data_IF_246895043816
#
_entry.id   IF_246895043816
#
_cell.length_a   1.000
_cell.length_b   1.000
_cell.length_c   1.000
_cell.angle_alpha   90.00
_cell.angle_beta   90.00
_cell.angle_gamma   90.00
#
_symmetry.space_group_name_H-M   'P 1'
#
loop_
_entity.id
_entity.type
_entity.pdbx_description
1 polymer ?
#
# COMPACT_ATOMS: atom_id res chain seq x y z
N UNK A 1 12.71 4.55 -14.79
CA UNK A 1 11.87 3.35 -14.52
C UNK A 1 12.88 2.26 -13.53
N UNK A 2 12.41 1.77 -12.62
CA UNK A 2 13.44 0.34 -12.08
C UNK A 2 13.61 -0.62 -13.13
N UNK A 3 14.97 -1.09 -12.99
CA UNK A 3 15.53 -2.19 -13.99
C UNK A 3 14.55 -3.27 -14.51
N UNK A 4 14.04 -3.24 -15.50
CA UNK A 4 13.42 -4.57 -15.76
C UNK A 4 12.17 -4.53 -15.04
N UNK A 5 11.56 -3.68 -14.50
CA UNK A 5 10.27 -3.30 -13.89
C UNK A 5 9.93 -4.19 -13.15
N UNK A 6 11.24 -4.45 -12.43
CA UNK A 6 11.33 -5.64 -10.63
C UNK A 6 11.42 -4.84 -9.41
N UNK A 7 11.34 -3.25 -9.68
CA UNK A 7 11.70 -2.64 -8.38
C UNK A 7 10.45 -1.64 -7.93
N UNK A 8 10.46 -1.59 -6.64
CA UNK A 8 8.98 -0.43 -6.26
C UNK A 8 9.24 0.65 -5.76
N UNK A 9 10.63 1.20 -5.69
CA UNK A 9 11.15 2.18 -5.30
C UNK A 9 11.54 3.58 -5.79
N UNK A 10 11.15 3.22 -7.61
CA UNK A 10 12.26 3.96 -8.35
C UNK A 10 13.62 4.08 -8.30
N UNK A 11 14.35 3.39 -7.31
CA UNK A 11 15.63 3.47 -7.80
C UNK A 11 16.62 2.64 -8.81
N UNK A 12 17.32 3.53 -9.55
CA UNK A 12 17.98 2.73 -10.97
C UNK A 12 19.62 3.13 -10.92
N UNK A 13 20.68 2.70 -10.86
CA UNK A 13 21.72 2.43 -10.80
C UNK A 13 22.31 2.77 -11.63
N UNK A 14 21.90 3.02 -12.96
CA UNK A 14 22.26 3.76 -14.03
C UNK A 14 21.82 4.62 -14.89
N UNK A 15 20.42 5.17 -14.32
CA UNK A 15 20.30 6.63 -14.29
C UNK A 15 19.82 7.38 -13.57
N UNK A 16 19.58 7.12 -11.94
CA UNK A 16 19.45 7.53 -11.14
C UNK A 16 17.95 7.68 -10.45
N UNK A 17 17.40 8.20 -9.27
CA UNK A 17 16.01 8.10 -9.18
C UNK A 17 15.90 9.68 -9.23
N UNK A 18 14.81 9.66 -9.93
CA UNK A 18 13.61 10.67 -10.24
C UNK A 18 12.97 11.37 -8.60
N UNK A 19 13.08 12.54 -8.19
CA UNK A 19 12.94 13.36 -7.23
C UNK A 19 11.47 13.17 -7.24
N UNK A 20 10.85 12.75 -5.91
CA UNK A 20 9.58 12.99 -5.95
C UNK A 20 9.06 14.33 -5.68
N UNK A 21 7.60 14.83 -6.66
CA UNK A 21 7.60 16.34 -6.38
C UNK A 21 6.82 16.45 -5.15
N UNK A 22 6.14 15.59 -4.93
CA UNK A 22 5.12 15.80 -3.63
C UNK A 22 5.86 15.55 -1.99
N UNK A 23 7.15 15.02 -2.21
CA UNK A 23 7.91 14.57 -0.97
C UNK A 23 9.29 14.33 -1.45
N UNK A 24 10.41 15.23 -1.56
CA UNK A 24 11.69 15.46 -2.20
C UNK A 24 12.44 14.25 -1.03
N UNK A 25 12.17 14.12 0.43
CA UNK A 25 12.61 13.61 0.81
C UNK A 25 12.44 11.19 0.96
N UNK A 26 11.55 11.41 0.09
CA UNK A 26 10.89 9.93 0.21
C UNK A 26 10.99 9.48 -1.32
N UNK A 27 11.30 7.96 -1.66
CA UNK A 27 11.68 7.25 -3.12
C UNK A 27 9.95 8.17 -3.43
N UNK A 28 10.28 7.81 -5.14
CA UNK A 28 8.81 8.36 -5.99
C UNK A 28 7.69 7.13 -6.24
N UNK A 29 8.49 5.83 -5.72
CA UNK A 29 7.81 4.60 -5.84
C UNK A 29 8.13 4.37 -7.46
N UNK A 30 7.90 2.92 -7.56
CA UNK A 30 8.29 2.06 -9.04
C UNK A 30 7.36 0.70 -9.56
N UNK A 31 7.66 0.41 -10.39
CA UNK A 31 8.67 0.46 -11.29
C UNK A 31 8.66 1.76 -12.15
N UNK A 32 7.16 2.55 -12.47
CA UNK A 32 6.89 3.62 -13.71
C UNK A 32 7.28 5.05 -12.42
N UNK A 33 8.19 5.32 -11.88
CA UNK A 33 9.14 6.13 -11.57
C UNK A 33 9.08 7.87 -12.43
N UNK A 34 9.44 7.50 -13.36
CA UNK A 34 9.38 8.70 -13.90
C UNK A 34 8.62 9.32 -15.01
N UNK A 35 7.54 8.27 -15.46
CA UNK A 35 6.20 8.84 -15.89
C UNK A 35 5.28 9.27 -14.62
N UNK A 36 5.52 8.97 -12.95
CA UNK A 36 4.94 9.04 -12.62
C UNK A 36 5.39 10.92 -11.73
N UNK A 37 6.60 10.58 -11.34
CA UNK A 37 7.30 12.30 -11.77
C UNK A 37 6.73 13.15 -12.65
N UNK A 38 6.70 12.71 -13.75
CA UNK A 38 6.80 13.50 -14.95
C UNK A 38 5.68 14.27 -15.02
N UNK A 39 3.99 13.66 -14.58
CA UNK A 39 3.12 14.42 -14.00
C UNK A 39 2.86 14.96 -13.42
N UNK A 40 3.34 14.67 -12.01
CA UNK A 40 3.47 15.04 -10.67
C UNK A 40 4.09 16.30 -10.75
N UNK A 41 4.87 16.62 -11.63
CA UNK A 41 5.75 18.34 -11.56
C UNK A 41 5.56 19.01 -13.05
N UNK A 42 4.29 18.35 -13.21
CA UNK A 42 3.18 18.91 -14.29
C UNK A 42 4.43 18.83 -15.69
N UNK A 43 5.43 18.35 -16.06
CA UNK A 43 6.15 18.27 -17.26
C UNK A 43 5.49 17.63 -18.38
N UNK A 44 4.25 17.24 -17.80
CA UNK A 44 3.28 16.51 -18.93
C UNK A 44 2.17 16.46 -18.11
N UNK A 45 1.20 16.65 -19.24
CA UNK A 45 -0.55 15.94 -19.15
C UNK A 45 -0.68 14.56 -18.58
N UNK A 46 -0.42 13.78 -19.48
CA UNK A 46 -0.50 12.51 -18.57
C UNK A 46 1.22 11.70 -19.47
N UNK A 47 1.22 10.23 -18.66
CA UNK A 47 2.10 9.70 -19.25
C UNK A 47 1.55 7.73 -19.14
N UNK A 48 2.59 7.19 -19.67
CA UNK A 48 2.04 5.53 -19.76
C UNK A 48 3.06 4.83 -19.24
N UNK A 49 2.30 3.96 -18.86
CA UNK A 49 3.87 2.65 -18.05
C UNK A 49 2.99 1.53 -17.70
N UNK A 50 3.84 0.71 -17.55
CA UNK A 50 3.55 -1.11 -17.17
C UNK A 50 3.27 -1.25 -15.96
N UNK A 51 2.01 -1.88 -15.75
CA UNK A 51 1.56 -2.10 -14.20
C UNK A 51 1.29 -3.92 -14.09
N UNK A 52 2.34 -4.84 -13.42
CA UNK A 52 2.84 -5.77 -13.39
C UNK A 52 2.10 -5.96 -11.82
N UNK A 53 2.67 -5.63 -10.83
CA UNK A 53 2.73 -6.00 -9.35
C UNK A 53 2.13 -4.61 -8.65
N UNK A 54 1.62 -3.51 -8.97
CA UNK A 54 1.78 -2.06 -8.13
C UNK A 54 2.32 -1.13 -9.43
N UNK A 55 3.12 -1.46 -10.65
CA UNK A 55 4.27 -0.71 -10.66
C UNK A 55 3.33 0.73 -11.12
N UNK A 56 2.61 1.18 -11.60
CA UNK A 56 2.07 2.27 -11.79
C UNK A 56 1.42 2.75 -10.73
N UNK A 57 0.45 2.26 -10.04
CA UNK A 57 -0.53 2.51 -9.00
C UNK A 57 0.80 2.94 -7.80
N UNK A 58 1.80 2.28 -7.51
CA UNK A 58 2.28 2.20 -6.32
C UNK A 58 3.22 3.82 -6.56
N UNK A 59 3.65 4.02 -7.53
CA UNK A 59 4.63 5.57 -7.90
C UNK A 59 3.14 6.62 -8.07
N UNK A 60 2.20 6.06 -8.47
CA UNK A 60 1.02 6.98 -8.26
C UNK A 60 0.48 7.48 -7.44
N UNK A 61 0.51 6.59 -6.03
CA UNK A 61 -0.09 6.79 -4.59
C UNK A 61 0.77 8.00 -4.14
N UNK A 62 2.25 7.51 -3.94
CA UNK A 62 3.57 8.06 -3.59
C UNK A 62 3.29 9.86 -4.15
N UNK A 63 3.27 9.71 -5.16
CA UNK A 63 3.83 10.95 -6.39
C UNK A 63 2.20 12.20 -6.52
N UNK A 64 0.84 11.45 -5.58
CA UNK A 64 -0.23 12.13 -5.84
C UNK A 64 -0.90 12.22 -6.87
N UNK A 65 -1.05 11.52 -7.40
CA UNK A 65 -1.51 11.36 -8.95
C UNK A 65 -2.52 10.76 -9.31
N UNK A 66 -3.33 10.73 -10.78
CA UNK A 66 -4.05 9.85 -10.95
C UNK A 66 -3.27 8.82 -11.61
N UNK A 67 -4.18 7.22 -11.65
CA UNK A 67 -3.41 6.42 -11.98
C UNK A 67 -5.02 5.24 -12.56
N UNK A 68 -4.83 4.78 -13.66
CA UNK A 68 -5.39 4.29 -14.41
C UNK A 68 -5.17 2.86 -14.89
N UNK A 69 -5.29 1.90 -13.92
CA UNK A 69 -4.84 0.17 -14.64
C UNK A 69 -6.07 -0.04 -14.94
N UNK A 70 -5.71 -0.70 -16.63
CA UNK A 70 -7.41 -1.23 -17.20
C UNK A 70 -7.33 -3.07 -16.96
N UNK A 71 -8.04 -3.22 -17.29
CA UNK A 71 -8.73 -4.66 -17.36
C UNK A 71 -7.14 -5.57 -17.98
N UNK A 72 -6.94 -6.26 -17.52
CA UNK A 72 -6.04 -7.23 -18.27
C UNK A 72 -6.23 -7.81 -19.60
N UNK A 73 -5.44 -7.56 -20.65
CA UNK A 73 -5.50 -7.57 -22.01
C UNK A 73 -6.39 -6.86 -23.02
N UNK A 74 -6.78 -5.80 -22.58
CA UNK A 74 -8.18 -5.03 -22.95
C UNK A 74 -7.16 -3.63 -24.03
N UNK A 75 -5.74 -3.74 -23.00
CA UNK A 75 -5.12 -2.48 -24.41
C UNK A 75 -3.72 -3.21 -24.46
N UNK A 76 -3.56 -3.28 -25.85
CA UNK A 76 -2.35 -4.05 -26.41
C UNK A 76 -1.08 -4.05 -26.13
N UNK A 77 -0.62 -5.03 -25.57
CA UNK A 77 0.89 -4.70 -24.65
C UNK A 77 2.06 -5.23 -25.98
N UNK A 78 1.31 -4.70 -27.37
CA UNK A 78 2.28 -5.19 -28.49
C UNK A 78 3.11 -4.26 -28.19
N UNK A 79 5.23 -4.58 -28.38
CA UNK A 79 5.62 -3.56 -28.67
C UNK A 79 6.75 -3.43 -27.41
N UNK A 80 5.70 -3.97 -26.21
CA UNK A 80 6.60 -3.39 -24.99
C UNK A 80 7.30 -4.92 -24.57
N UNK A 81 8.57 -4.58 -23.24
CA UNK A 81 9.39 -5.82 -23.41
C UNK A 81 8.36 -6.36 -21.58
N UNK A 82 7.57 -7.58 -21.58
CA UNK A 82 7.16 -8.39 -20.95
C UNK A 82 7.72 -8.21 -19.67
N UNK A 83 7.25 -8.21 -18.65
CA UNK A 83 7.42 -8.64 -16.93
C UNK A 83 6.91 -9.88 -16.91
N UNK A 84 5.73 -9.93 -16.91
CA UNK A 84 4.34 -11.47 -16.75
C UNK A 84 3.48 -10.95 -17.41
N UNK A 85 3.42 -11.49 -18.81
CA UNK A 85 2.16 -11.76 -19.45
C UNK A 85 0.31 -12.08 -19.50
N UNK A 86 0.42 -12.41 -18.24
CA UNK A 86 -0.63 -12.86 -17.12
C UNK A 86 -0.88 -11.52 -16.24
N UNK A 87 0.22 -10.56 -16.07
CA UNK A 87 -0.18 -9.51 -15.10
C UNK A 87 -0.07 -8.56 -16.03
N UNK A 88 0.62 -8.20 -16.86
CA UNK A 88 0.55 -6.91 -17.19
C UNK A 88 -0.08 -6.53 -18.29
N UNK A 89 -0.16 -4.96 -17.91
CA UNK A 89 -1.08 -4.14 -18.21
C UNK A 89 -0.36 -2.86 -18.78
N UNK A 90 -1.17 -1.82 -19.55
CA UNK A 90 -0.78 -0.66 -20.26
C UNK A 90 -1.65 0.42 -19.29
N UNK A 91 -1.37 1.09 -18.55
CA UNK A 91 -2.18 1.67 -17.59
C UNK A 91 -1.25 3.41 -18.08
N UNK A 92 -2.02 4.04 -17.55
CA UNK A 92 -1.83 6.04 -17.72
C UNK A 92 -1.88 6.51 -16.27
N UNK A 93 -1.40 7.42 -16.31
CA UNK A 93 -1.21 8.75 -14.99
C UNK A 93 -1.74 9.81 -15.51
N UNK A 94 -2.60 10.79 -14.51
CA UNK A 94 -2.92 12.00 -15.05
C UNK A 94 -2.84 12.93 -13.67
N UNK A 95 -3.00 14.14 -13.96
CA UNK A 95 -3.51 14.86 -12.44
C UNK A 95 -5.01 15.84 -12.69
N UNK A 96 -5.83 15.24 -13.97
CA UNK A 96 -6.74 15.76 -13.99
C UNK A 96 -8.14 14.77 -14.73
N UNK A 97 -9.04 14.29 -13.96
CA UNK A 97 -10.05 13.22 -14.10
C UNK A 97 -10.47 12.97 -15.51
N UNK A 98 -10.53 14.57 -16.02
CA UNK A 98 -10.75 14.11 -17.44
C UNK A 98 -10.20 14.04 -18.59
N UNK A 99 -8.59 14.58 -18.40
CA UNK A 99 -7.85 13.98 -19.24
C UNK A 99 -7.02 12.62 -19.02
N UNK A 100 -7.45 11.58 -17.46
CA UNK A 100 -7.05 10.51 -17.58
C UNK A 100 -8.65 9.46 -18.49
N UNK A 101 -9.73 10.27 -18.13
CA UNK A 101 -10.74 9.53 -18.81
C UNK A 101 -10.86 9.90 -20.47
N UNK A 102 -10.08 10.95 -20.95
CA UNK A 102 -9.85 11.06 -22.78
C UNK A 102 -8.82 9.68 -22.71
N UNK A 103 -7.79 9.82 -22.54
CA UNK A 103 -7.21 8.70 -22.57
C UNK A 103 -7.47 7.07 -22.57
N UNK A 104 -8.37 7.25 -21.66
CA UNK A 104 -9.35 5.80 -21.89
C UNK A 104 -10.13 5.60 -22.65
N UNK A 105 -10.78 7.13 -23.58
CA UNK A 105 -11.25 6.48 -24.81
C UNK A 105 -10.41 6.68 -25.93
N UNK A 106 -9.57 6.88 -26.11
CA UNK A 106 -8.11 6.58 -26.70
C UNK A 106 -7.74 4.81 -26.99
N UNK A 107 -7.24 4.65 -25.79
CA UNK A 107 -7.02 3.26 -25.50
C UNK A 107 -7.95 2.12 -25.26
N UNK A 108 -9.05 2.29 -24.73
CA UNK A 108 -10.33 1.21 -24.78
C UNK A 108 -11.06 0.71 -26.07
N UNK A 109 -11.16 -0.68 -26.30
CA UNK A 109 -12.39 -0.89 -26.78
C UNK A 109 -13.73 -0.06 -26.91
N UNK A 110 -14.27 0.21 -28.00
CA UNK A 110 -16.26 0.92 -27.91
C UNK A 110 -16.56 0.08 -27.05
N UNK A 111 -16.73 0.59 -26.09
CA UNK A 111 -17.78 -0.47 -24.86
C UNK A 111 -19.44 -0.28 -25.96
N UNK A 112 -20.03 -1.36 -25.89
CA UNK A 112 -21.52 -1.28 -25.88
C UNK A 112 -22.25 -0.37 -25.27
N UNK A 113 -23.27 0.04 -25.30
CA UNK A 113 -23.48 1.27 -24.31
C UNK A 113 -24.46 0.91 -23.47
N UNK A 114 -24.52 0.93 -22.50
CA UNK A 114 -25.48 0.75 -21.15
C UNK A 114 -25.22 0.40 -19.59
N UNK A 115 -25.25 1.32 -18.90
CA UNK A 115 -25.01 1.11 -17.48
C UNK A 115 -26.51 1.71 -17.13
N UNK A 116 -27.28 0.82 -17.03
CA UNK A 116 -28.54 0.54 -16.47
C UNK A 116 -29.15 0.89 -14.80
N UNK A 117 -28.25 0.97 -14.09
CA UNK A 117 -27.96 0.32 -12.34
C UNK A 117 -27.47 1.73 -11.89
N UNK A 118 -27.97 2.06 -10.29
CA UNK A 118 -27.24 2.73 -9.49
C UNK A 118 -26.06 1.60 -8.80
N UNK A 119 -24.94 2.86 -9.44
CA UNK A 119 -23.34 1.93 -8.84
C UNK A 119 -23.66 1.75 -7.04
N UNK A 120 -23.02 0.59 -6.82
CA UNK A 120 -22.39 0.08 -5.60
C UNK A 120 -21.02 -0.16 -5.12
N UNK A 121 -20.46 1.16 -4.25
CA UNK A 121 -19.12 1.23 -3.52
C UNK A 121 -19.66 0.15 -2.43
N UNK A 122 -18.21 -0.74 -2.49
CA UNK A 122 -18.19 -2.21 -1.48
C UNK A 122 -16.80 -1.64 -0.93
N UNK A 123 -16.62 -1.49 0.42
CA UNK A 123 -15.18 -0.88 1.26
C UNK A 123 -14.99 -2.62 1.41
N UNK A 124 -13.87 -2.69 1.72
CA UNK A 124 -12.53 -3.41 2.11
C UNK A 124 -12.37 -3.14 3.46
N UNK A 125 -13.22 -3.34 4.31
CA UNK A 125 -12.96 -2.57 5.92
C UNK A 125 -11.78 -3.48 6.47
N UNK A 126 -10.89 -4.47 6.42
CA UNK A 126 -10.08 -5.12 6.74
C UNK A 126 -9.07 -4.96 5.85
N UNK A 127 -8.68 -4.22 4.94
CA UNK A 127 -7.58 -3.33 4.37
C UNK A 127 -7.73 -1.99 4.96
N UNK A 128 -8.71 -1.54 5.35
CA UNK A 128 -8.62 -0.26 6.58
C UNK A 128 -8.51 -0.30 7.55
N UNK A 129 -7.99 -1.35 8.27
CA UNK A 129 -7.65 -1.70 9.60
C UNK A 129 -6.43 -1.91 9.68
N UNK A 130 -5.72 -1.73 8.21
CA UNK A 130 -4.22 -2.37 8.09
C UNK A 130 -3.55 -0.96 8.14
N UNK A 131 -4.39 -0.17 7.54
CA UNK A 131 -4.20 1.57 7.54
C UNK A 131 -3.83 1.53 8.75
N UNK A 132 -2.66 2.74 8.91
CA UNK A 132 -2.42 3.44 9.72
C UNK A 132 -2.86 5.11 9.79
N UNK A 133 -4.58 4.83 9.02
CA UNK A 133 -4.60 6.54 8.94
C UNK A 133 -6.08 6.43 9.63
N UNK A 134 -6.51 7.52 10.00
CA UNK A 134 -8.20 7.47 10.19
C UNK A 134 -8.74 7.42 9.33
N UNK A 135 -10.20 7.23 9.49
CA UNK A 135 -11.53 6.80 8.69
C UNK A 135 -11.71 8.45 8.31
N UNK A 136 -11.43 9.11 8.82
CA UNK A 136 -12.04 10.88 8.80
C UNK A 136 -11.18 11.31 7.59
N UNK A 137 -10.27 10.77 7.28
CA UNK A 137 -9.22 11.04 5.85
C UNK A 137 -9.13 10.13 4.93
N UNK A 138 -10.03 8.82 5.12
CA UNK A 138 -10.33 7.78 4.28
C UNK A 138 -11.92 7.43 3.76
N UNK A 139 -12.00 6.66 4.60
CA UNK A 139 -13.53 6.25 4.64
C UNK A 139 -14.53 7.21 4.25
N UNK A 140 -14.37 7.91 5.18
CA UNK A 140 -15.86 8.77 5.52
C UNK A 140 -16.08 10.14 4.44
N UNK A 141 -14.33 10.54 4.01
CA UNK A 141 -14.42 11.06 2.86
C UNK A 141 -15.00 10.53 1.51
N UNK A 142 -15.15 9.48 1.35
CA UNK A 142 -15.36 9.11 0.30
C UNK A 142 -17.30 8.65 0.55
N UNK A 143 -17.63 8.12 1.57
CA UNK A 143 -19.03 8.21 2.09
C UNK A 143 -19.77 9.51 2.19
N UNK A 144 -18.73 10.39 2.34
CA UNK A 144 -19.75 11.72 2.51
C UNK A 144 -19.51 12.07 1.40
N UNK A 145 -18.84 12.10 0.09
CA UNK A 145 -18.92 12.18 -1.15
C UNK A 145 -19.93 11.67 -2.07
N UNK A 146 -20.21 10.47 -1.59
CA UNK A 146 -21.25 10.16 -2.49
C UNK A 146 -22.63 9.95 -1.87
N UNK A 147 -22.59 10.38 -0.28
CA UNK A 147 -24.18 10.89 -0.16
C UNK A 147 -24.64 12.29 -0.99
N UNK A 148 -23.30 13.00 -0.88
CA UNK A 148 -24.01 14.21 -1.39
C UNK A 148 -24.26 14.29 -2.94
N UNK A 149 -23.79 13.31 -3.73
CA UNK A 149 -24.04 12.55 -5.09
C UNK A 149 -25.77 11.53 -5.12
N UNK A 150 -27.04 12.24 -5.10
CA UNK A 150 -28.49 11.47 -4.71
C UNK A 150 -28.81 10.07 -5.74
N UNK A 151 -28.35 10.98 -7.14
CA UNK A 151 -28.53 10.22 -8.28
C UNK A 151 -27.21 9.30 -8.78
N UNK A 152 -27.25 8.30 -8.73
CA UNK A 152 -26.52 7.01 -9.20
C UNK A 152 -25.68 6.12 -8.31
N UNK A 153 -25.62 6.72 -6.76
CA UNK A 153 -25.44 5.65 -5.58
C UNK A 153 -26.45 4.73 -5.15
N UNK A 154 -25.72 3.21 -4.74
CA UNK A 154 -26.69 2.68 -3.66
C UNK A 154 -25.87 3.09 -2.54
N UNK A 155 -26.27 2.82 -1.14
CA UNK A 155 -25.95 2.51 -0.18
C UNK A 155 -24.46 2.09 0.16
N UNK A 156 -23.76 2.68 0.28
CA UNK A 156 -21.83 1.86 0.52
C UNK A 156 -21.97 0.40 1.79
N UNK A 157 -21.89 -0.44 1.21
CA UNK A 157 -21.58 -2.06 1.30
C UNK A 157 -20.33 -2.14 2.33
N UNK A 158 -20.08 -2.76 3.39
CA UNK A 158 -19.02 -3.03 3.89
C UNK A 158 -18.54 -4.60 4.20
N UNK A 159 -17.37 -5.31 3.76
CA UNK A 159 -17.50 -6.49 3.45
C UNK A 159 -15.55 -6.70 3.80
N UNK A 160 -15.70 -7.49 5.11
CA UNK A 160 -14.24 -8.23 5.22
C UNK A 160 -13.57 -8.70 3.41
N UNK A 161 -12.50 -8.41 3.08
CA UNK A 161 -12.37 -8.99 1.28
C UNK A 161 -11.54 -10.24 2.03
N UNK A 162 -10.50 -9.91 2.61
CA UNK A 162 -9.90 -11.05 2.91
C UNK A 162 -10.16 -12.60 3.17
N UNK A 163 -11.36 -12.65 4.49
CA UNK A 163 -12.99 -13.81 4.48
C UNK A 163 -13.34 -14.31 3.13
N UNK A 164 -13.69 -13.37 2.31
CA UNK A 164 -14.45 -13.38 1.31
C UNK A 164 -13.37 -14.40 0.45
N UNK A 165 -12.06 -14.04 0.20
CA UNK A 165 -10.88 -14.32 -0.55
C UNK A 165 -11.09 -15.81 -0.23
N UNK A 166 -10.76 -16.10 1.29
CA UNK A 166 -10.72 -17.34 2.02
C UNK A 166 -11.91 -18.40 1.72
N UNK A 167 -13.05 -17.85 1.35
CA UNK A 167 -14.20 -18.59 1.21
C UNK A 167 -14.80 -18.68 -0.18
N UNK A 168 -14.17 -18.11 -1.31
CA UNK A 168 -14.28 -18.22 -2.71
C UNK A 168 -13.14 -18.62 -3.28
N UNK A 169 -12.29 -18.53 -2.68
CA UNK A 169 -11.14 -19.35 -3.91
C UNK A 169 -10.21 -20.68 -3.26
N UNK A 170 -10.77 -21.57 -3.36
CA UNK A 170 -10.36 -22.47 -2.80
C UNK A 170 -9.01 -22.64 -2.80
N UNK A 171 -8.75 -22.80 -4.12
CA UNK A 171 -6.99 -23.54 -4.41
C UNK A 171 -6.08 -22.48 -3.81
N UNK A 172 -6.57 -21.21 -3.00
CA UNK A 172 -5.37 -20.55 -2.40
C UNK A 172 -4.96 -21.12 -1.23
N UNK A 173 -5.53 -21.87 -0.38
CA UNK A 173 -5.32 -22.51 1.14
C UNK A 173 -4.22 -23.00 0.68
N UNK A 174 -3.39 -23.86 -1.05
CA UNK A 174 -2.12 -24.50 -0.62
C UNK A 174 -0.98 -23.26 -0.45
N UNK A 175 -1.35 -22.02 -0.64
CA UNK A 175 -0.22 -20.98 -0.15
C UNK A 175 -0.79 -20.21 1.24
N UNK A 176 -1.53 -20.57 1.79
CA UNK A 176 -1.55 -19.79 3.20
C UNK A 176 -1.12 -20.66 4.16
N UNK A 177 -0.36 -19.51 5.33
CA UNK A 177 -0.07 -20.18 6.51
C UNK A 177 -1.23 -20.62 7.58
N UNK A 178 -0.98 -21.78 7.90
CA UNK A 178 -1.47 -22.02 9.19
C UNK A 178 -1.94 -20.99 10.29
N UNK A 179 -3.42 -20.90 10.48
CA UNK A 179 -3.66 -19.22 11.33
C UNK A 179 -5.18 -19.50 11.91
N UNK A 180 -5.37 -18.82 13.03
CA UNK A 180 -6.69 -18.74 13.42
C UNK A 180 -7.80 -18.27 12.68
N UNK A 181 -9.17 -18.41 12.74
CA UNK A 181 -10.19 -17.16 12.15
C UNK A 181 -9.87 -16.36 12.18
N UNK A 182 -9.65 -15.29 12.67
CA UNK A 182 -9.01 -13.78 12.98
C UNK A 182 -8.51 -13.56 11.87
N UNK A 183 -6.93 -14.16 12.16
CA UNK A 183 -6.05 -14.19 10.90
C UNK A 183 -5.99 -14.76 9.71
N UNK A 184 -7.33 -15.32 9.48
CA UNK A 184 -7.20 -16.02 7.90
C UNK A 184 -7.50 -15.01 7.14
N UNK A 185 -8.14 -14.03 7.14
CA UNK A 185 -8.38 -12.71 6.01
C UNK A 185 -6.90 -12.51 5.80
N UNK A 186 -6.50 -11.99 6.78
CA UNK A 186 -4.40 -11.44 6.18
C UNK A 186 -3.63 -12.38 5.89
N UNK A 187 -4.04 -13.82 6.24
CA UNK A 187 -3.51 -14.82 5.60
C UNK A 187 -3.81 -15.12 4.11
N UNK A 188 -4.76 -14.71 3.51
CA UNK A 188 -5.48 -14.95 2.46
C UNK A 188 -4.76 -13.06 1.78
N UNK A 189 -5.14 -12.54 2.11
CA UNK A 189 -4.29 -11.19 1.43
C UNK A 189 -2.48 -11.57 1.47
N UNK A 190 -1.82 -12.05 2.10
CA UNK A 190 -0.37 -12.52 2.03
C UNK A 190 -0.74 -13.40 1.07
N UNK A 191 -1.38 -14.56 0.81
CA UNK A 191 -1.28 -15.62 -0.11
C UNK A 191 -1.48 -15.17 -1.84
N UNK A 192 -2.23 -14.32 -1.74
CA UNK A 192 -2.73 -13.60 -3.16
C UNK A 192 -1.43 -12.97 -3.81
N UNK A 193 -0.59 -11.70 -3.05
CA UNK A 193 0.61 -11.76 -2.99
C UNK A 193 1.94 -12.58 -3.25
N UNK A 194 1.73 -13.82 -2.48
CA UNK A 194 2.83 -14.38 -2.62
C UNK A 194 2.13 -15.11 -4.24
N UNK A 195 1.18 -15.79 -4.15
CA UNK A 195 0.99 -16.24 -5.73
C UNK A 195 0.88 -15.30 -6.93
N UNK A 196 0.86 -13.92 -6.73
CA UNK A 196 1.32 -12.66 -7.96
C UNK A 196 2.80 -12.82 -7.76
N UNK A 197 3.94 -13.09 -7.19
CA UNK A 197 4.80 -12.98 -7.21
C UNK A 197 5.32 -13.98 -7.60
N UNK A 198 5.28 -15.38 -7.39
CA UNK A 198 5.31 -16.45 -7.85
C UNK A 198 5.16 -16.28 -9.46
N UNK A 199 3.83 -15.91 -10.14
CA UNK A 199 3.73 -15.86 -11.55
C UNK A 199 4.16 -15.15 -12.44
N UNK A 200 4.45 -13.71 -11.23
CA UNK A 200 5.80 -12.93 -12.09
C UNK A 200 7.06 -13.56 -12.25
N UNK A 201 7.65 -14.23 -11.17
CA UNK A 201 8.85 -14.68 -11.60
C UNK A 201 8.73 -15.82 -12.41
N UNK A 202 7.88 -16.70 -12.41
CA UNK A 202 8.19 -17.87 -13.40
C UNK A 202 8.10 -17.59 -15.16
N UNK A 203 6.94 -16.57 -15.06
CA UNK A 203 7.04 -16.11 -16.11
C UNK A 203 7.98 -14.98 -17.13
N UNK A 204 8.75 -14.41 -15.84
CA UNK A 204 9.83 -13.85 -16.41
C UNK A 204 10.93 -14.48 -16.61
N UNK A 205 11.24 -15.65 -15.78
CA UNK A 205 11.99 -16.65 -16.22
C UNK A 205 11.92 -16.97 -17.48
N UNK A 206 10.34 -17.48 -17.80
CA UNK A 206 10.10 -17.59 -19.21
C UNK A 206 10.79 -16.78 -20.67
N UNK A 207 10.52 -15.56 -20.06
CA UNK A 207 10.80 -14.36 -21.11
C UNK A 207 12.35 -13.91 -20.96
N UNK A 208 13.10 -14.31 -20.31
CA UNK A 208 14.60 -13.78 -19.63
C UNK A 208 15.43 -14.30 -19.65
N UNK A 209 15.40 -15.80 -18.97
CA UNK A 209 16.75 -16.83 -18.61
C UNK A 209 17.74 -16.67 -19.51
N UNK A 210 17.48 -16.71 -21.11
CA UNK A 210 18.63 -16.95 -21.65
C UNK A 210 19.17 -15.48 -21.82
N UNK A 211 18.59 -14.44 -22.13
CA UNK A 211 19.27 -13.28 -21.73
C UNK A 211 20.23 -12.76 -20.43
N UNK A 212 19.42 -13.23 -19.10
CA UNK A 212 20.08 -12.94 -18.27
C UNK A 212 21.17 -13.89 -18.24
N UNK A 213 20.93 -15.14 -18.42
CA UNK A 213 22.54 -15.92 -18.78
C UNK A 213 23.71 -15.82 -19.67
N UNK A 214 23.63 -15.16 -20.07
CA UNK A 214 24.23 -14.66 -21.32
C UNK A 214 25.36 -13.47 -21.31
N UNK A 215 23.70 -12.54 -21.15
CA UNK A 215 24.37 -10.81 -20.84
C UNK A 215 25.04 -10.61 -19.37
N UNK A 216 24.74 -11.42 -18.70
CA UNK A 216 24.64 -11.21 -17.22
C UNK A 216 24.75 -9.37 -16.65
N UNK A 217 23.72 -9.05 -16.71
CA UNK A 217 23.33 -7.44 -16.64
C UNK A 217 23.90 -6.79 -15.32
N UNK A 218 24.57 -5.71 -15.15
CA UNK A 218 24.76 -4.81 -13.81
C UNK A 218 23.83 -4.46 -13.26
N UNK A 219 23.00 -5.46 -12.24
CA UNK A 219 21.45 -4.68 -12.35
C UNK A 219 21.57 -4.08 -10.86
N UNK A 220 21.04 -3.08 -10.06
CA UNK A 220 21.20 -2.51 -8.45
C UNK A 220 20.74 -3.74 -7.65
N UNK A 221 21.55 -3.49 -5.93
CA UNK A 221 20.96 -4.60 -5.61
C UNK A 221 20.01 -5.11 -5.43
N UNK A 222 19.25 -4.69 -5.06
CA UNK A 222 17.33 -4.90 -4.62
C UNK A 222 16.84 -5.58 -6.19
N UNK A 223 17.15 -5.19 -7.15
CA UNK A 223 16.79 -5.52 -8.40
C UNK A 223 17.42 -6.91 -8.80
N UNK A 224 18.61 -7.08 -8.67
CA UNK A 224 19.40 -7.73 -9.07
C UNK A 224 19.01 -8.65 -7.88
N UNK A 225 18.75 -8.91 -6.55
CA UNK A 225 18.19 -10.29 -5.84
C UNK A 225 16.81 -10.33 -6.66
N UNK A 226 15.66 -9.84 -6.80
CA UNK A 226 14.55 -10.72 -7.59
C UNK A 226 15.02 -10.61 -8.91
N UNK A 227 15.37 -10.64 -9.65
CA UNK A 227 16.17 -10.92 -10.94
C UNK A 227 16.81 -12.42 -10.72
N UNK A 228 17.39 -12.52 -10.08
CA UNK A 228 18.49 -13.57 -9.56
C UNK A 228 16.85 -14.70 -9.04
N UNK A 229 16.15 -14.33 -7.91
CA UNK A 229 15.02 -15.41 -7.47
C UNK A 229 14.05 -15.66 -8.42
N UNK A 230 13.62 -15.00 -9.58
CA UNK A 230 12.90 -15.17 -10.65
C UNK A 230 13.73 -16.01 -11.80
N UNK A 231 15.48 -16.08 -12.06
CA UNK A 231 15.42 -17.18 -12.83
C UNK A 231 15.93 -18.52 -12.54
N UNK A 232 16.19 -18.20 -10.55
CA UNK A 232 16.71 -19.94 -10.57
C UNK A 232 14.90 -20.35 -9.85
N UNK A 233 13.55 -19.65 -10.34
CA UNK A 233 12.52 -20.41 -10.51
C UNK A 233 12.43 -21.76 -10.66
N UNK A 234 11.66 -22.61 -9.73
CA UNK A 234 11.68 -24.24 -9.86
C UNK A 234 10.50 -24.35 -9.45
N UNK A 235 9.91 -23.97 -9.09
CA UNK A 235 8.41 -24.56 -8.68
C UNK A 235 7.29 -25.15 -10.12
N UNK A 236 7.20 -26.27 -9.17
CA UNK A 236 6.52 -27.02 -10.48
C UNK A 236 5.23 -27.18 -10.30
N UNK A 237 4.13 -26.43 -9.45
CA UNK A 237 3.02 -26.33 -8.63
C UNK A 237 2.34 -24.96 -9.82
N UNK A 238 3.19 -24.93 -10.95
CA UNK A 238 2.82 -23.51 -12.24
C UNK A 238 1.08 -23.42 -12.03
N UNK A 239 0.82 -24.51 -12.05
CA UNK A 239 -0.83 -24.63 -12.76
C UNK A 239 -1.93 -24.27 -11.30
N UNK A 240 -1.58 -25.24 -10.20
CA UNK A 240 -2.38 -24.13 -9.03
C UNK A 240 -2.42 -22.57 -9.09
N UNK A 241 -1.06 -21.61 -9.49
CA UNK A 241 -0.80 -20.72 -9.65
C UNK A 241 -2.11 -19.92 -10.48
N UNK A 242 -2.38 -20.00 -11.81
CA UNK A 242 -2.91 -19.76 -12.98
C UNK A 242 -4.89 -20.02 -12.23
N UNK A 243 -4.95 -21.61 -11.83
CA UNK A 243 -6.16 -21.98 -10.75
C UNK A 243 -6.59 -20.96 -9.72
N UNK A 244 -5.77 -20.43 -9.54
CA UNK A 244 -6.05 -19.52 -7.92
C UNK A 244 -6.21 -18.05 -8.53
N UNK A 245 -5.52 -17.76 -9.68
CA UNK A 245 -5.98 -16.80 -10.64
C UNK A 245 -7.18 -16.41 -11.38
N UNK A 246 -7.81 -17.50 -12.22
CA UNK A 246 -8.72 -17.91 -12.35
C UNK A 246 -10.58 -17.88 -11.63
N UNK A 247 -10.04 -18.65 -10.33
CA UNK A 247 -11.11 -18.54 -9.22
C UNK A 247 -11.28 -17.13 -8.33
N UNK A 248 -9.99 -16.50 -7.96
CA UNK A 248 -9.97 -15.11 -7.96
C UNK A 248 -10.94 -14.32 -8.75
N UNK A 249 -10.81 -14.37 -10.33
CA UNK A 249 -11.21 -13.32 -11.04
C UNK A 249 -12.73 -14.07 -11.07
N UNK A 250 -13.47 -14.98 -10.81
CA UNK A 250 -14.65 -15.44 -10.95
C UNK A 250 -15.08 -14.70 -9.94
N UNK A 251 -14.49 -15.36 -8.66
CA UNK A 251 -15.01 -14.19 -6.99
C UNK A 251 -15.38 -13.01 -7.23
N UNK A 252 -14.33 -12.27 -7.68
CA UNK A 252 -14.20 -10.96 -7.58
C UNK A 252 -15.58 -10.02 -8.36
N UNK A 253 -15.44 -11.08 -9.78
CA UNK A 253 -16.58 -10.58 -10.40
C UNK A 253 -17.96 -10.90 -10.35
N UNK A 254 -18.48 -12.07 -9.05
CA UNK A 254 -19.88 -12.23 -8.46
C UNK A 254 -19.86 -11.17 -7.33
N UNK A 255 -18.75 -10.59 -6.69
CA UNK A 255 -18.38 -9.94 -5.52
C UNK A 255 -19.25 -8.53 -6.66
N UNK A 256 -18.47 -8.41 -7.25
CA UNK A 256 -19.09 -6.55 -8.16
C UNK A 256 -19.85 -6.45 -8.89
N UNK A 257 -20.30 -8.09 -9.68
CA UNK A 257 -20.99 -7.69 -10.58
C UNK A 257 -21.07 -6.68 -11.69
N UNK A 258 -22.24 -6.54 -12.44
CA UNK A 258 -21.96 -5.24 -13.81
C UNK A 258 -21.74 -4.02 -12.93
N UNK A 259 -22.50 -3.64 -11.60
CA UNK A 259 -22.47 -2.07 -10.73
C UNK A 259 -21.43 -2.00 -9.39
N UNK A 260 -21.09 -2.90 -9.14
CA UNK A 260 -19.96 -3.11 -7.41
C UNK A 260 -18.91 -2.19 -8.36
N UNK A 261 -18.21 -1.43 -7.14
CA UNK A 261 -17.04 -1.20 -7.13
C UNK A 261 -16.51 -1.17 -5.78
N UNK A 262 -15.45 -1.78 -5.72
CA UNK A 262 -14.77 -2.50 -4.57
C UNK A 262 -13.58 -1.01 -4.25
N UNK A 263 -13.73 -0.54 -3.11
CA UNK A 263 -12.84 0.43 -2.56
C UNK A 263 -12.01 -0.19 -1.27
N UNK A 264 -11.11 0.07 -1.40
CA UNK A 264 -9.30 -0.17 -0.89
C UNK A 264 -8.52 0.66 -0.82
N UNK A 265 -7.92 1.23 0.02
CA UNK A 265 -6.63 2.10 0.09
C UNK A 265 -5.34 1.61 -0.77
N UNK A 266 -4.82 2.29 -1.47
CA UNK A 266 -4.13 1.73 -2.68
C UNK A 266 -2.42 1.03 -2.20
N UNK A 267 -2.45 1.80 -0.96
CA UNK A 267 -1.24 1.11 -0.30
C UNK A 267 -1.49 1.06 1.49
N UNK A 268 -0.38 0.34 2.15
CA UNK A 268 -0.59 0.21 3.51
C UNK A 268 0.21 0.91 4.03
N UNK A 269 1.64 1.41 3.29
CA UNK A 269 2.56 1.81 4.20
C UNK A 269 3.14 3.64 3.39
N UNK A 270 3.64 3.91 4.30
CA UNK A 270 4.66 5.40 3.98
C UNK A 270 5.63 5.36 3.09
N UNK A 271 6.13 6.23 2.10
CA UNK A 271 7.35 6.02 1.24
C UNK A 271 9.00 5.75 2.07
N UNK A 272 9.53 5.07 1.84
CA UNK A 272 10.83 5.16 2.46
C UNK A 272 11.47 6.39 1.83
N UNK A 273 12.52 6.86 3.13
CA UNK A 273 13.19 7.78 2.54
C UNK A 273 14.17 7.51 1.60
N UNK A 274 14.70 8.34 0.85
CA UNK A 274 15.16 8.22 -0.72
C UNK A 274 16.65 7.95 0.10
N UNK A 275 17.53 6.68 -0.71
CA UNK A 275 18.88 6.88 0.00
C UNK A 275 19.21 6.39 0.85
N UNK A 276 18.73 5.61 1.92
CA UNK A 276 18.17 5.06 2.72
C UNK A 276 19.48 3.79 2.44
N UNK A 277 20.07 3.47 3.76
CA UNK A 277 20.68 2.08 3.64
C UNK A 277 19.78 0.95 4.21
N UNK A 278 18.46 1.33 4.82
CA UNK A 278 17.83 0.42 5.58
C UNK A 278 16.59 0.32 3.99
N UNK A 279 17.24 -1.51 3.67
CA UNK A 279 16.43 -2.35 2.91
C UNK A 279 15.04 -2.78 3.19
N UNK A 280 14.11 -2.64 2.39
CA UNK A 280 12.69 -2.74 2.69
C UNK A 280 13.03 -3.55 3.03
N UNK A 281 11.93 -4.18 4.65
CA UNK A 281 11.64 -5.16 4.74
C UNK A 281 10.69 -6.15 4.54
N UNK A 282 10.75 -7.59 4.54
CA UNK A 282 9.68 -8.67 4.27
C UNK A 282 8.18 -7.97 4.49
N UNK A 283 8.29 -7.39 5.71
CA UNK A 283 6.95 -6.71 6.47
C UNK A 283 6.41 -5.50 5.64
N UNK A 284 7.02 -4.85 4.84
CA UNK A 284 7.38 -3.72 4.09
C UNK A 284 6.58 -4.41 2.86
N UNK A 285 7.18 -4.82 1.97
CA UNK A 285 7.02 -5.57 0.70
C UNK A 285 5.75 -6.30 0.56
N UNK A 286 5.21 -7.19 1.64
CA UNK A 286 4.19 -7.56 1.94
C UNK A 286 2.88 -6.43 2.16
N UNK A 287 2.71 -5.66 2.89
CA UNK A 287 1.79 -4.35 3.10
C UNK A 287 1.75 -3.91 1.85
N UNK A 288 3.01 -3.27 1.09
CA UNK A 288 2.85 -2.71 -0.15
C UNK A 288 1.95 -3.69 -1.48
N UNK A 289 2.64 -4.99 -1.57
CA UNK A 289 2.04 -5.70 -2.17
C UNK A 289 0.79 -6.01 -2.16
N UNK A 290 -0.24 -6.00 -0.69
CA UNK A 290 -1.45 -6.98 0.16
C UNK A 290 -2.63 -6.49 -1.05
N UNK A 291 -2.50 -4.95 -1.31
CA UNK A 291 -3.68 -4.26 -2.17
C UNK A 291 -3.20 -4.29 -3.70
N UNK A 292 -2.52 -4.53 -4.01
CA UNK A 292 -2.14 -3.82 -5.67
C UNK A 292 -2.41 -5.11 -6.08
N UNK A 293 -2.18 -6.74 -5.38
CA UNK A 293 -2.09 -7.83 -5.60
C UNK A 293 -3.94 -8.47 -6.02
N UNK A 294 -4.77 -7.52 -5.49
CA UNK A 294 -6.00 -7.54 -5.46
C UNK A 294 -6.55 -7.31 -7.19
N UNK A 295 -5.94 -6.67 -7.63
CA UNK A 295 -6.38 -5.76 -9.19
C UNK A 295 -5.89 -7.18 -9.90
N UNK A 296 -4.04 -7.03 -9.59
CA UNK A 296 -3.43 -7.68 -11.03
C UNK A 296 -3.48 -8.85 -10.99
N UNK A 297 -3.64 -10.14 -10.05
CA UNK A 297 -4.24 -11.28 -9.68
C UNK A 297 -5.30 -11.40 -10.45
N UNK A 298 -6.73 -10.62 -10.33
CA UNK A 298 -7.82 -10.96 -10.93
C UNK A 298 -7.92 -10.63 -12.48
N UNK A 299 -7.07 -9.75 -12.36
CA UNK A 299 -7.16 -8.89 -13.81
C UNK A 299 -8.09 -7.83 -14.18
N UNK A 300 -8.69 -7.40 -12.93
CA UNK A 300 -9.99 -6.08 -13.02
C UNK A 300 -8.97 -4.92 -13.15
N UNK A 301 -10.34 -3.91 -13.40
CA UNK A 301 -9.86 -2.49 -13.52
C UNK A 301 -9.28 -1.71 -12.78
N UNK A 302 -8.24 -0.72 -12.13
CA UNK A 302 -8.54 -0.17 -11.17
C UNK A 302 -7.92 1.41 -11.45
N UNK A 303 -8.89 2.17 -10.51
CA UNK A 303 -8.33 3.80 -10.34
C UNK A 303 -7.57 3.99 -8.90
N UNK A 304 -6.82 4.99 -9.43
CA UNK A 304 -6.28 5.19 -7.99
C UNK A 304 -6.37 6.99 -7.76
N UNK A 305 -7.16 7.09 -6.94
CA UNK A 305 -7.41 8.86 -6.53
C UNK A 305 -6.82 9.20 -5.15
N UNK A 306 -6.02 10.18 -5.47
CA UNK A 306 -5.38 10.62 -4.38
C UNK A 306 -6.75 11.76 -3.56
N UNK A 307 -6.40 11.05 -1.94
CA UNK A 307 -7.17 12.04 -1.00
C UNK A 307 -6.37 13.16 0.05
N UNK A 308 -5.17 13.40 -0.58
CA UNK A 308 -4.59 14.67 -0.12
C UNK A 308 -3.84 14.18 1.05
N UNK A 309 -3.03 14.79 1.90
CA UNK A 309 -1.42 14.65 2.21
C UNK A 309 -2.64 13.63 4.58
N UNK A 310 -1.42 12.70 4.35
CA UNK A 310 -1.54 12.86 5.94
C UNK A 310 0.25 12.33 6.52
N UNK A 311 0.14 13.36 7.46
CA UNK A 311 2.26 13.46 7.73
C UNK A 311 2.99 13.68 6.38
N UNK A 312 2.43 14.59 5.71
CA UNK A 312 3.25 15.40 4.33
C UNK A 312 3.25 14.58 3.54
N UNK A 313 2.87 12.71 3.58
CA UNK A 313 2.58 12.12 2.78
C UNK A 313 1.53 12.18 1.72
N UNK A 314 1.26 11.48 0.59
CA UNK A 314 -0.11 11.35 -0.01
C UNK A 314 -0.56 10.59 -0.05
N UNK A 315 -2.05 10.39 0.32
CA UNK A 315 -2.22 9.49 0.45
C UNK A 315 -3.84 8.61 -0.53
N UNK A 316 -3.96 7.42 -0.83
CA UNK A 316 -4.53 7.33 -2.34
C UNK A 316 -5.84 6.14 -2.31
N UNK A 317 -6.92 6.08 -2.39
CA UNK A 317 -7.67 5.23 -2.43
C UNK A 317 -7.56 4.26 -3.70
N UNK A 318 -8.03 3.41 -4.03
CA UNK A 318 -8.32 2.39 -4.59
C UNK A 318 -9.41 1.92 -5.21
N UNK A 319 -9.95 2.31 -6.23
CA UNK A 319 -11.14 1.73 -6.99
C UNK A 319 -11.33 0.70 -8.27
N UNK A 320 -11.46 -0.14 -7.51
CA UNK A 320 -11.85 -1.40 -8.28
C UNK A 320 -12.83 -1.94 -9.33
N UNK A 321 -13.23 -2.59 -10.14
CA UNK A 321 -14.29 -2.97 -10.84
C UNK A 321 -14.37 -3.67 -11.75
N UNK A 322 -15.26 -4.93 -11.82
CA UNK A 322 -15.03 -6.25 -12.47
C UNK A 322 -14.29 -6.07 -14.10
N UNK A 323 -13.59 -7.26 -14.47
CA UNK A 323 -12.45 -6.97 -15.57
C UNK A 323 -13.56 -6.89 -16.54
N UNK A 324 -13.62 -6.54 -17.85
CA UNK A 324 -14.38 -5.36 -18.64
C UNK A 324 -14.82 -4.17 -18.54
N UNK A 325 -14.68 -3.50 -17.55
CA UNK A 325 -15.63 -2.65 -16.56
C UNK A 325 -15.10 -1.24 -16.21
N UNK A 326 -13.91 -1.10 -17.28
CA UNK A 326 -12.76 -0.01 -17.86
C UNK A 326 -13.64 1.29 -17.75
N UNK A 327 -14.68 1.23 -18.76
CA UNK A 327 -15.21 2.81 -19.24
C UNK A 327 -16.33 3.22 -18.04
N UNK A 328 -16.92 1.99 -17.15
CA UNK A 328 -17.80 2.20 -16.49
C UNK A 328 -16.82 2.71 -15.08
N UNK A 329 -15.60 2.38 -14.45
CA UNK A 329 -14.74 3.13 -13.36
C UNK A 329 -14.44 3.84 -13.82
N UNK A 330 -13.77 4.48 -15.19
CA UNK A 330 -13.70 5.81 -15.72
C UNK A 330 -14.64 6.70 -15.05
N UNK A 331 -15.77 6.45 -15.85
CA UNK A 331 -17.21 7.53 -15.54
C UNK A 331 -17.62 7.42 -14.15
N UNK A 332 -17.38 6.72 -13.58
CA UNK A 332 -17.40 6.72 -12.29
C UNK A 332 -16.84 7.50 -11.14
N UNK A 333 -15.57 7.42 -11.63
CA UNK A 333 -14.34 8.12 -11.32
C UNK A 333 -14.54 9.89 -11.77
N UNK A 334 -14.95 10.36 -12.90
CA UNK A 334 -15.17 11.70 -13.26
C UNK A 334 -16.55 12.10 -12.33
N UNK A 335 -17.59 11.65 -12.37
CA UNK A 335 -18.94 11.72 -11.91
C UNK A 335 -18.46 12.12 -10.48
N UNK A 336 -17.56 10.88 -9.44
CA UNK A 336 -17.30 11.32 -7.78
C UNK A 336 -15.92 12.27 -7.79
N UNK A 337 -15.60 12.72 -8.51
CA UNK A 337 -14.26 13.18 -8.21
C UNK A 337 -14.10 14.64 -7.58
N UNK A 338 -15.19 15.52 -7.90
CA UNK A 338 -15.02 16.67 -7.54
C UNK A 338 -15.80 17.04 -6.23
N UNK A 339 -16.79 15.86 -5.83
CA UNK A 339 -17.11 15.90 -4.48
C UNK A 339 -16.50 15.42 -3.74
N UNK A 340 -15.14 14.27 -3.89
CA UNK A 340 -14.01 14.03 -3.01
C UNK A 340 -13.25 14.74 -2.70
N UNK A 341 -12.94 15.85 -3.71
CA UNK A 341 -12.09 16.86 -3.67
C UNK A 341 -12.55 18.08 -2.52
N UNK A 342 -14.00 18.53 -3.18
CA UNK A 342 -14.33 19.02 -1.80
C UNK A 342 -14.57 18.80 -0.45
N UNK A 343 -14.60 17.19 -0.70
CA UNK A 343 -14.80 16.47 1.09
C UNK A 343 -13.66 16.47 1.99
N UNK A 344 -12.25 15.98 0.84
CA UNK A 344 -11.28 16.43 1.04
C UNK A 344 -10.56 17.61 2.21
N UNK A 345 -10.56 18.61 1.12
CA UNK A 345 -11.18 19.81 1.86
C UNK A 345 -11.85 20.18 3.02
N UNK A 346 -13.03 19.87 2.94
CA UNK A 346 -13.24 19.82 4.82
C UNK A 346 -13.25 18.71 5.58
N UNK A 347 -12.69 17.96 5.48
CA UNK A 347 -11.56 17.15 6.54
C UNK A 347 -10.11 17.50 6.99
N UNK A 348 -9.77 18.54 6.12
CA UNK A 348 -8.64 18.58 6.35
C UNK A 348 -9.06 20.52 7.29
N UNK A 349 -10.33 20.92 7.16
CA UNK A 349 -10.81 22.02 8.37
C UNK A 349 -11.48 21.13 9.64
N UNK A 350 -11.76 20.36 9.52
CA UNK A 350 -12.51 19.77 10.68
C UNK A 350 -11.04 19.08 11.22
N UNK A 351 -10.14 18.66 10.48
CA UNK A 351 -8.99 18.19 11.51
C UNK A 351 -8.68 19.17 12.86
N UNK A 352 -9.27 18.93 13.56
CA UNK A 352 -8.50 19.78 14.93
C UNK A 352 -7.08 19.29 14.91
N UNK A 353 -6.18 20.20 15.47
CA UNK A 353 -4.91 20.11 15.50
C UNK A 353 -4.49 18.67 16.19
N UNK A 354 -3.48 17.93 15.60
CA UNK A 354 -3.75 16.36 15.22
C UNK A 354 -3.42 15.42 17.03
N UNK A 355 -4.72 15.07 16.95
CA UNK A 355 -4.96 13.84 18.17
C UNK A 355 -3.57 12.76 17.53
N UNK A 356 -2.47 13.53 17.40
CA UNK A 356 -1.78 12.40 16.76
C UNK A 356 -1.40 11.52 18.33
N UNK A 357 -1.48 9.61 17.88
CA UNK A 357 -1.31 8.78 18.71
C UNK A 357 0.23 9.24 19.19
N UNK A 358 0.28 10.25 19.54
CA UNK A 358 1.22 11.29 20.03
C UNK A 358 2.03 10.84 21.20
N UNK A 359 1.60 9.80 21.80
CA UNK A 359 1.61 9.42 23.48
C UNK A 359 2.66 8.34 22.91
N UNK A 360 2.49 7.59 22.19
CA UNK A 360 3.80 5.84 21.80
C UNK A 360 4.69 6.47 21.25
N UNK A 361 4.90 7.51 20.26
CA UNK A 361 6.04 8.00 19.24
C UNK A 361 6.62 8.75 19.96
N UNK A 362 6.06 9.87 20.65
CA UNK A 362 6.67 10.95 21.50
C UNK A 362 7.39 10.56 22.94
N UNK A 363 6.36 9.44 23.76
CA UNK A 363 7.50 8.36 24.36
C UNK A 363 8.52 7.96 24.96
N UNK A 364 8.47 6.86 22.85
CA UNK A 364 9.55 6.75 22.34
C UNK A 364 11.03 7.48 22.27
N UNK A 365 10.87 8.44 21.82
CA UNK A 365 11.64 9.60 21.03
C UNK A 365 12.00 10.67 22.94
N UNK A 366 11.11 10.36 23.64
CA UNK A 366 11.39 10.67 25.05
C UNK A 366 12.46 9.92 25.38
N UNK A 367 12.47 8.43 25.95
CA UNK A 367 13.43 7.63 26.31
C UNK A 367 14.64 7.53 25.18
N UNK A 368 14.70 7.64 24.06
CA UNK A 368 15.86 7.64 23.47
C UNK A 368 16.63 9.29 23.46
N UNK A 369 16.04 10.14 23.84
CA UNK A 369 16.58 11.65 24.25
C UNK A 369 16.99 11.18 26.06
N UNK A 370 16.46 10.42 27.03
CA UNK A 370 16.54 10.24 27.70
C UNK A 370 18.03 9.55 28.17
N UNK A 371 18.14 8.46 27.69
CA UNK A 371 19.44 7.02 27.09
C UNK A 371 20.55 8.08 26.62
N UNK A 372 20.43 8.65 25.84
CA UNK A 372 21.24 9.64 25.53
C UNK A 372 21.65 11.00 26.71
N UNK A 373 21.17 11.40 27.66
CA UNK A 373 21.45 11.95 28.54
C UNK A 373 21.61 11.39 29.62
N UNK A 374 21.57 10.47 29.43
CA UNK A 374 22.13 8.91 30.53
C UNK A 374 23.86 8.51 30.14
N UNK A 375 23.82 8.32 29.14
CA UNK A 375 25.31 8.05 28.58
C UNK A 375 26.12 9.17 28.69
N UNK A 376 25.57 10.47 28.40
CA UNK A 376 26.47 11.59 29.27
C UNK A 376 26.97 11.92 30.45
N UNK A 377 26.07 11.24 31.33
CA UNK A 377 25.99 11.46 33.33
C UNK A 377 25.12 12.42 33.34
N UNK A 378 24.32 12.77 32.61
CA UNK A 378 23.49 13.61 33.04
C UNK A 378 22.12 13.26 34.05
N UNK A 379 22.48 12.64 34.43
CA UNK A 379 21.56 11.88 35.33
C UNK A 379 20.19 12.62 35.68
N UNK A 380 19.81 13.72 36.34
CA UNK A 380 18.83 14.99 36.43
C UNK A 380 17.84 15.33 34.91
N UNK A 381 18.92 14.79 33.93
CA UNK A 381 18.12 15.42 32.90
C UNK A 381 17.53 14.39 32.39
N UNK A 382 17.97 12.63 32.06
CA UNK A 382 17.38 11.71 32.26
C UNK A 382 16.54 11.12 32.78
N UNK A 383 16.46 11.53 34.00
CA UNK A 383 14.98 11.46 34.81
C UNK A 383 14.10 12.31 34.38
N UNK A 384 14.12 13.54 33.74
CA UNK A 384 13.31 14.49 33.06
C UNK A 384 12.39 13.39 32.11
N UNK A 385 13.56 13.25 30.83
CA UNK A 385 12.55 12.29 29.97
C UNK A 385 12.29 11.19 30.10
N UNK A 386 13.13 10.51 31.34
CA UNK A 386 12.22 9.31 31.20
C UNK A 386 10.46 9.46 32.24
N UNK A 387 10.67 10.54 33.19
CA UNK A 387 9.41 10.75 33.53
C UNK A 387 8.22 11.43 32.41
N UNK A 388 8.75 12.27 31.46
CA UNK A 388 8.18 12.75 30.30
C UNK A 388 7.54 11.76 29.44
N UNK A 389 8.45 10.38 29.35
CA UNK A 389 7.91 9.09 28.54
C UNK A 389 6.74 8.70 29.33
N UNK A 390 7.19 7.97 30.89
CA UNK A 390 5.64 7.65 31.68
C UNK A 390 4.74 8.57 31.72
N UNK A 391 4.75 9.54 31.64
CA UNK A 391 3.26 10.37 31.83
C UNK A 391 2.73 10.57 30.57
N UNK A 392 3.43 9.89 29.41
CA UNK A 392 2.75 9.55 28.39
C UNK A 392 2.29 8.48 27.71
N UNK A 393 3.09 7.39 28.13
CA UNK A 393 2.77 5.95 28.38
C UNK A 393 3.20 5.18 29.73
N UNK A 394 2.45 4.95 30.55
CA UNK A 394 3.06 4.61 31.86
C UNK A 394 2.89 2.87 31.91
N UNK A 395 2.23 2.11 31.11
CA UNK A 395 2.39 0.55 30.54
C UNK A 395 3.61 0.07 30.49
N UNK A 396 4.61 0.69 30.05
CA UNK A 396 5.93 0.18 29.02
C UNK A 396 6.89 0.35 30.46
N UNK A 397 7.24 -1.11 31.00
CA UNK A 397 8.11 -1.51 32.37
C UNK A 397 9.74 -1.11 31.81
N UNK A 398 10.01 -0.44 30.30
CA UNK A 398 11.53 -0.13 30.18
C UNK A 398 11.66 1.29 30.89
N UNK A 399 10.70 2.11 30.43
CA UNK A 399 10.75 3.22 31.04
C UNK A 399 11.14 3.54 32.79
N UNK A 400 10.28 2.85 33.16
CA UNK A 400 10.31 2.77 34.74
C UNK A 400 11.98 2.02 35.28
N UNK A 401 12.41 1.37 34.47
CA UNK A 401 13.80 0.58 34.48
C UNK A 401 14.86 1.77 34.49
N UNK A 402 14.99 2.10 33.44
CA UNK A 402 15.66 3.25 32.73
C UNK A 402 15.74 4.41 33.91
N UNK A 403 14.59 5.02 34.46
CA UNK A 403 14.45 6.08 34.99
C UNK A 403 14.87 5.30 36.24
N UNK A 404 14.68 4.14 37.53
CA UNK A 404 15.18 3.52 38.54
C UNK A 404 16.53 3.53 38.24
N UNK A 405 17.48 3.10 37.08
CA UNK A 405 18.67 3.09 37.12
C UNK A 405 19.58 4.87 37.35
N UNK A 406 18.67 5.66 36.59
CA UNK A 406 19.03 6.79 36.86
C UNK A 406 18.78 7.43 38.00
N UNK A 407 18.10 7.26 38.95
CA UNK A 407 17.93 7.29 40.38
C UNK A 407 19.14 6.90 41.47
N UNK A 408 19.45 5.31 40.75
CA UNK A 408 20.55 4.80 41.60
C UNK A 408 21.80 5.76 41.38
N UNK A 409 21.96 6.06 39.91
CA UNK A 409 23.21 7.13 40.03
C UNK A 409 23.07 7.86 40.80
N UNK A 410 22.22 8.68 41.48
CA UNK A 410 22.07 9.79 42.05
C UNK A 410 21.53 9.51 43.54
N UNK A 411 21.89 8.56 43.61
CA UNK A 411 21.89 8.17 45.43
C UNK A 411 20.32 8.12 45.93
N UNK A 412 19.19 7.97 44.77
CA UNK A 412 18.03 8.31 45.35
C UNK A 412 17.19 6.47 45.37
N UNK A 413 17.59 5.95 46.56
CA UNK A 413 17.43 4.55 46.59
C UNK A 413 16.07 4.04 46.78
N UNK A 414 15.12 5.10 46.98
CA UNK A 414 13.41 4.95 48.11
C UNK A 414 12.71 5.32 46.09
N UNK A 415 13.25 6.25 45.37
CA UNK A 415 12.64 6.87 44.25
C UNK A 415 12.82 5.61 43.42
N UNK A 416 13.97 4.87 42.96
CA UNK A 416 14.63 3.73 42.18
C UNK A 416 13.79 2.11 42.90
N UNK A 417 13.84 1.94 44.19
CA UNK A 417 12.97 0.88 44.20
C UNK A 417 11.45 0.88 44.01
N UNK A 418 10.34 1.85 44.13
CA UNK A 418 9.42 2.05 44.04
C UNK A 418 9.13 2.21 42.03
N UNK A 419 10.33 2.53 41.08
CA UNK A 419 10.06 2.49 39.98
C UNK A 419 10.30 0.87 39.69
N UNK A 420 11.13 0.08 40.32
CA UNK A 420 11.51 -1.09 40.13
C UNK A 420 10.38 -1.79 40.14
N UNK A 421 9.55 -2.01 41.47
CA UNK A 421 8.66 -2.35 41.76
C UNK A 421 7.21 -2.28 40.95
N UNK A 422 7.03 -0.81 40.24
CA UNK A 422 6.10 -0.72 39.53
C UNK A 422 6.65 -1.29 37.81
N UNK A 423 7.95 -1.45 37.49
CA UNK A 423 8.43 -2.15 36.51
C UNK A 423 7.85 -3.65 36.64
N UNK A 424 7.90 -4.29 37.50
CA UNK A 424 7.53 -6.40 38.14
C UNK A 424 6.29 -6.04 37.75
N UNK A 425 5.64 -5.23 38.02
CA UNK A 425 3.81 -5.30 38.40
C UNK A 425 3.45 -5.36 36.98
N UNK A 426 3.88 -4.34 35.92
CA UNK A 426 3.84 -4.25 34.73
C UNK A 426 3.94 -5.30 33.78
N UNK A 427 4.73 -6.06 34.08
CA UNK A 427 5.54 -7.16 33.80
C UNK A 427 4.97 -8.70 33.67
N UNK A 428 4.80 -9.18 34.78
CA UNK A 428 3.62 -9.71 35.54
C UNK A 428 2.45 -9.97 34.72
N UNK A 429 1.92 -8.78 34.25
CA UNK A 429 0.24 -8.34 33.44
C UNK A 429 0.31 -8.97 32.01
N UNK A 430 1.57 -8.41 31.42
CA UNK A 430 2.12 -8.87 30.18
C UNK A 430 2.05 -10.65 30.33
N UNK A 431 3.03 -11.56 31.59
CA UNK A 431 3.15 -12.91 31.47
C UNK A 431 2.07 -13.55 31.76
N UNK A 432 1.08 -13.20 32.19
CA UNK A 432 -0.42 -13.54 32.27
C UNK A 432 -1.34 -13.36 31.22
N UNK A 433 -0.91 -12.43 30.11
CA UNK A 433 -1.56 -12.68 28.60
C UNK A 433 -1.10 -13.23 27.22
N UNK A 434 -0.30 -13.97 27.99
CA UNK A 434 0.64 -15.19 27.48
C UNK A 434 0.03 -16.88 27.41
#
# INVERSE_FOLDING_TARGET
>A
MDELGFGVTGENLHCGTPINPASPSVVPGGSCSGSAVAVSAQLVEFALGTDTTGDLRIPASFCGVLCFRPSQGVVSTLGTLPNSHSLDTIGWLARDPHILSRVGDALLPAAACGLKGKRQLVFADDCFELLKIPNQKTVDVIENAVRTLPYGFQPPKHINIGQYISSNVPSLKEFCEPSTKLQEGKSALKALCTVMLLLQRYEFKANHEDWVNTVKPKLGLEVSTRVLQAVNFTDDNIKSLYIVRTEWRAALKNLLKDTGILVLPTMAGHPLKRNSKQRLSSEFEDKMYAFVSIAALSGCCQATVPLGNHNDHPISISFVAAHGSDKFLLRAILDMYSAIQKQIVLASKLALPPVIDRDVDTSELLKEKGNNSFKRKQWSKAIEFYSGAIKLNDTNATYYCNRAAAYLELGRFKQAEADCDQALLLDKKISGML
#
